data_IF_259961839643
#
_entry.id   IF_259961839643
#
_cell.length_a   1.000
_cell.length_b   1.000
_cell.length_c   1.000
_cell.angle_alpha   90.00
_cell.angle_beta   90.00
_cell.angle_gamma   90.00
#
_symmetry.space_group_name_H-M   'P 1'
#
loop_
_entity.id
_entity.type
_entity.pdbx_description
1 polymer ?
#
# COMPACT_ATOMS: atom_id res chain seq x y z
N UNK A 1 -7.22 -14.12 -18.58
CA UNK A 1 -6.57 -13.39 -19.54
C UNK A 1 -4.98 -12.68 -18.77
N UNK A 2 -4.53 -13.17 -19.41
CA UNK A 2 -3.41 -12.69 -19.39
C UNK A 2 -2.99 -10.64 -18.61
N UNK A 3 -2.31 -10.21 -17.89
CA UNK A 3 -2.46 -8.93 -17.46
C UNK A 3 -1.01 -8.38 -16.97
N UNK A 4 -0.75 -7.25 -17.40
CA UNK A 4 0.61 -6.13 -16.97
C UNK A 4 -0.12 -5.08 -16.12
N UNK A 5 0.58 -5.55 -14.91
CA UNK A 5 0.79 -4.63 -13.81
C UNK A 5 1.38 -3.75 -13.71
N UNK A 6 1.29 -2.32 -13.40
CA UNK A 6 2.46 -1.10 -13.84
C UNK A 6 3.07 -1.31 -12.23
N UNK A 7 4.19 -1.17 -12.64
CA UNK A 7 5.20 -1.21 -11.15
C UNK A 7 5.61 0.06 -10.35
N UNK A 8 5.57 1.02 -11.58
CA UNK A 8 6.31 2.57 -11.55
C UNK A 8 4.90 3.75 -11.26
N UNK A 9 5.22 4.44 -10.12
CA UNK A 9 4.27 5.61 -10.04
C UNK A 9 4.44 6.56 -11.14
N UNK A 10 3.45 7.09 -11.53
CA UNK A 10 2.89 7.82 -12.82
C UNK A 10 3.89 7.40 -13.91
N UNK A 11 3.59 6.00 -14.45
CA UNK A 11 3.90 5.68 -15.30
C UNK A 11 3.23 6.58 -16.56
N UNK A 12 3.91 6.86 -17.71
CA UNK A 12 2.98 7.46 -19.18
C UNK A 12 2.59 6.77 -19.73
N UNK A 13 1.37 6.62 -19.72
CA UNK A 13 0.71 5.51 -21.06
C UNK A 13 0.86 6.27 -22.15
N UNK A 14 1.75 5.55 -23.19
CA UNK A 14 1.73 5.83 -24.76
C UNK A 14 1.20 4.84 -25.67
N UNK A 15 0.79 5.37 -26.84
CA UNK A 15 0.32 4.88 -27.78
C UNK A 15 1.99 4.02 -28.92
N UNK A 16 1.38 3.18 -29.56
CA UNK A 16 2.61 2.94 -30.25
C UNK A 16 3.57 4.03 -31.10
N UNK A 17 2.84 5.22 -31.48
CA UNK A 17 3.83 6.24 -32.10
C UNK A 17 4.14 7.35 -30.81
N UNK A 18 4.00 6.69 -30.09
CA UNK A 18 4.67 7.55 -28.69
C UNK A 18 3.94 8.75 -28.15
N UNK A 19 2.64 8.93 -28.60
CA UNK A 19 1.92 10.01 -28.12
C UNK A 19 1.39 9.61 -27.07
N UNK A 20 1.48 10.58 -25.74
CA UNK A 20 0.67 10.35 -24.11
C UNK A 20 -0.47 10.50 -24.58
N UNK A 21 -1.43 9.12 -23.96
CA UNK A 21 -2.22 8.96 -23.79
C UNK A 21 -3.16 9.27 -22.02
N UNK A 22 -2.17 9.36 -20.97
CA UNK A 22 -2.57 9.09 -19.43
C UNK A 22 -1.65 8.82 -19.03
N UNK A 23 -1.88 8.99 -17.15
CA UNK A 23 -1.03 8.26 -16.85
C UNK A 23 -1.63 7.27 -15.48
N UNK A 24 -0.44 6.04 -15.52
CA UNK A 24 -0.74 5.17 -14.61
C UNK A 24 -0.44 5.13 -12.82
N UNK A 25 -0.85 4.19 -12.77
CA UNK A 25 0.08 4.04 -10.90
C UNK A 25 0.39 2.75 -11.14
N UNK A 26 1.12 2.55 -10.20
CA UNK A 26 1.54 1.50 -8.84
C UNK A 26 0.30 0.37 -8.81
N UNK A 27 0.49 -0.62 -8.87
CA UNK A 27 -0.93 -1.93 -9.07
C UNK A 27 -1.63 -1.64 -10.39
N UNK A 28 -1.90 -0.32 -11.19
CA UNK A 28 -2.97 -0.44 -12.05
C UNK A 28 -2.62 -1.57 -13.15
N UNK A 29 -3.69 -2.63 -13.55
CA UNK A 29 -4.10 -3.58 -14.09
C UNK A 29 -4.03 -3.30 -15.35
N UNK A 30 -3.51 -3.90 -16.67
CA UNK A 30 -3.73 -3.55 -17.96
C UNK A 30 -3.96 -5.45 -18.37
N UNK A 31 -5.31 -5.53 -19.16
CA UNK A 31 -5.40 -6.55 -20.38
C UNK A 31 -3.76 -6.82 -20.99
N UNK A 32 -3.20 -7.80 -21.26
CA UNK A 32 -2.45 -8.41 -22.29
C UNK A 32 -2.62 -8.39 -23.56
N UNK A 33 -2.13 -7.70 -24.72
CA UNK A 33 -2.58 -7.82 -25.89
C UNK A 33 -2.17 -9.29 -26.55
N UNK A 34 -0.49 -8.47 -26.39
CA UNK A 34 0.22 -9.61 -27.07
C UNK A 34 1.47 -10.25 -26.64
N UNK A 35 2.26 -11.28 -26.66
CA UNK A 35 2.92 -11.60 -25.81
C UNK A 35 4.57 -10.46 -26.08
N UNK A 36 4.79 -10.41 -24.89
CA UNK A 36 6.04 -9.67 -24.75
C UNK A 36 6.97 -9.73 -26.03
N UNK A 37 7.14 -8.32 -26.65
CA UNK A 37 7.86 -7.99 -28.00
C UNK A 37 9.41 -8.06 -27.69
N UNK A 38 10.44 -8.40 -28.55
CA UNK A 38 11.60 -8.46 -28.61
C UNK A 38 11.80 -7.17 -28.54
N UNK A 39 12.94 -6.92 -27.22
CA UNK A 39 13.05 -5.40 -26.51
C UNK A 39 12.16 -5.52 -25.44
N UNK A 40 11.55 -6.35 -24.91
CA UNK A 40 10.60 -6.25 -23.61
C UNK A 40 9.66 -5.32 -23.54
N UNK A 41 8.95 -5.26 -24.78
CA UNK A 41 7.82 -4.30 -24.74
C UNK A 41 6.51 -4.64 -24.77
N UNK A 42 5.93 -4.61 -23.43
CA UNK A 42 4.29 -4.91 -23.46
C UNK A 42 3.47 -4.44 -24.13
N UNK A 43 2.16 -4.72 -25.14
CA UNK A 43 1.04 -4.34 -25.49
C UNK A 43 -0.08 -4.70 -24.49
N UNK A 44 -0.59 -3.41 -24.19
CA UNK A 44 -1.57 -3.61 -23.35
C UNK A 44 -3.29 -2.72 -23.72
N UNK A 45 -4.25 -3.05 -23.35
CA UNK A 45 -5.36 -2.79 -23.49
C UNK A 45 -5.52 -1.62 -22.31
N UNK A 46 -5.43 -0.49 -23.01
CA UNK A 46 -6.21 0.82 -21.76
C UNK A 46 -7.59 1.78 -22.11
N UNK A 47 -8.52 1.87 -21.22
CA UNK A 47 -9.08 2.49 -21.49
C UNK A 47 -9.16 3.85 -21.05
N UNK A 48 -9.73 4.65 -21.96
CA UNK A 48 -10.10 6.33 -21.49
C UNK A 48 -11.92 6.36 -21.72
N UNK A 49 -12.19 7.72 -20.95
CA UNK A 49 -13.10 8.13 -21.44
C UNK A 49 -13.38 9.42 -22.82
N UNK A 50 -14.55 9.06 -23.33
CA UNK A 50 -14.62 10.13 -24.78
C UNK A 50 -15.32 11.32 -23.83
N UNK A 51 -15.03 12.82 -24.48
CA UNK A 51 -16.05 13.80 -24.61
C UNK A 51 -17.58 13.37 -23.96
N UNK A 52 -17.89 12.23 -24.85
CA UNK A 52 -19.30 12.07 -25.06
C UNK A 52 -19.36 11.41 -23.78
N UNK A 53 -18.24 10.86 -22.97
CA UNK A 53 -18.63 9.88 -21.72
C UNK A 53 -18.29 8.42 -22.10
N UNK A 54 -18.57 7.91 -23.13
CA UNK A 54 -18.20 6.78 -23.63
C UNK A 54 -16.61 6.29 -23.06
N UNK A 55 -16.38 5.03 -22.88
CA UNK A 55 -15.61 4.08 -23.11
C UNK A 55 -14.23 3.70 -24.37
N UNK A 56 -13.54 4.61 -24.76
CA UNK A 56 -12.94 4.34 -25.82
C UNK A 56 -11.47 3.31 -25.23
N UNK A 57 -11.33 2.04 -26.02
CA UNK A 57 -10.67 1.16 -26.17
C UNK A 57 -8.87 1.73 -27.19
N UNK A 58 -7.49 1.74 -25.74
CA UNK A 58 -6.74 2.32 -26.49
C UNK A 58 -5.67 0.95 -26.73
N UNK A 59 -4.52 1.34 -27.34
CA UNK A 59 -3.75 -0.04 -27.50
C UNK A 59 -2.23 1.24 -26.75
N UNK A 60 -2.12 0.47 -25.41
CA UNK A 60 -0.64 1.47 -24.28
C UNK A 60 0.45 0.34 -24.41
N UNK A 61 1.76 1.05 -25.21
CA UNK A 61 2.45 0.55 -24.54
C UNK A 61 3.67 0.60 -23.08
N UNK A 62 4.21 -0.36 -22.24
CA UNK A 62 5.14 -0.46 -21.51
C UNK A 62 6.29 -0.84 -21.69
N UNK A 63 7.27 -0.42 -21.10
CA UNK A 63 8.77 -0.82 -21.02
C UNK A 63 8.32 -2.27 -20.21
N UNK A 64 9.88 -2.72 -19.49
CA UNK A 64 9.79 -3.44 -18.82
C UNK A 64 10.47 -3.06 -17.19
N UNK A 65 10.31 -1.82 -17.39
CA UNK A 65 10.80 -0.73 -16.07
C UNK A 65 9.61 -0.47 -15.59
N UNK A 66 8.50 -0.16 -16.36
CA UNK A 66 7.11 0.01 -15.97
C UNK A 66 5.86 -0.15 -15.73
N UNK A 67 6.16 -1.82 -16.00
CA UNK A 67 5.53 -3.21 -16.06
C UNK A 67 6.25 -4.41 -15.95
N UNK A 68 5.60 -5.20 -15.68
CA UNK A 68 5.36 -6.91 -15.44
C UNK A 68 4.14 -7.79 -15.74
N UNK A 69 4.51 -8.87 -16.04
CA UNK A 69 3.16 -9.80 -15.87
C UNK A 69 3.21 -10.33 -15.00
N UNK A 70 1.48 -10.60 -14.23
CA UNK A 70 0.86 -10.71 -13.68
C UNK A 70 0.90 -12.19 -13.03
N UNK A 71 0.78 -12.98 -12.01
CA UNK A 71 1.49 -12.40 -10.58
C UNK A 71 3.32 -12.11 -11.01
N UNK A 72 3.50 -11.03 -10.14
CA UNK A 72 5.02 -11.14 -9.76
C UNK A 72 5.06 -11.87 -8.85
N UNK A 73 6.73 -13.27 -9.12
CA UNK A 73 7.62 -13.44 -7.72
C UNK A 73 7.43 -12.93 -6.57
N UNK A 74 6.81 -13.69 -5.35
CA UNK A 74 6.76 -12.63 -4.03
C UNK A 74 8.11 -12.87 -3.51
N UNK A 75 8.87 -11.96 -3.75
CA UNK A 75 10.96 -12.32 -3.23
C UNK A 75 10.55 -10.64 -2.81
N UNK A 76 11.53 -10.40 -1.05
CA UNK A 76 11.84 -9.20 -0.43
C UNK A 76 12.14 -7.98 -1.40
N UNK A 77 13.13 -8.49 -2.64
CA UNK A 77 13.28 -7.89 -3.72
C UNK A 77 11.96 -6.92 -4.24
N UNK A 78 11.30 -7.71 -4.64
CA UNK A 78 10.10 -7.54 -5.79
C UNK A 78 9.48 -6.47 -4.85
N UNK A 79 9.26 -6.91 -3.40
CA UNK A 79 8.32 -6.44 -2.43
C UNK A 79 8.91 -4.71 -2.05
N UNK A 80 10.22 -4.47 -1.87
CA UNK A 80 10.43 -3.22 -1.96
C UNK A 80 10.51 -2.69 -2.89
N UNK A 81 10.79 -3.15 -4.09
CA UNK A 81 10.56 -2.01 -5.35
C UNK A 81 9.54 -1.56 -5.41
N UNK A 82 7.85 -2.46 -4.85
CA UNK A 82 6.96 -1.42 -5.01
C UNK A 82 6.73 -0.87 -3.63
N UNK A 83 7.01 -1.10 -2.75
CA UNK A 83 7.17 0.11 -1.30
C UNK A 83 7.72 1.10 -1.92
N UNK A 84 9.05 1.15 -2.71
CA UNK A 84 10.07 2.30 -2.77
C UNK A 84 9.17 3.07 -3.86
N UNK A 85 8.61 2.97 -4.70
CA UNK A 85 7.61 3.54 -5.81
C UNK A 85 6.28 3.94 -4.73
N UNK A 86 5.77 3.12 -3.90
CA UNK A 86 4.61 3.83 -2.78
C UNK A 86 4.91 4.68 -2.24
N UNK A 87 6.49 4.78 -1.49
CA UNK A 87 6.64 5.76 -0.32
C UNK A 87 6.74 6.93 -0.94
N UNK A 88 6.24 7.89 0.13
CA UNK A 88 6.73 9.53 -0.12
C UNK A 88 5.01 9.59 -1.09
N UNK A 89 4.38 9.14 -1.33
CA UNK A 89 2.72 9.29 -2.05
C UNK A 89 1.74 9.85 -1.28
N UNK A 90 1.17 10.86 -1.67
CA UNK A 90 0.10 11.68 -0.86
C UNK A 90 -0.91 11.05 -0.20
N UNK A 91 -1.29 11.12 0.83
CA UNK A 91 -2.39 10.95 1.73
C UNK A 91 -3.64 11.18 0.77
N UNK A 92 -4.60 10.46 0.68
CA UNK A 92 -5.95 10.94 -0.11
C UNK A 92 -6.97 9.82 0.92
N UNK A 93 -7.76 10.83 1.83
CA UNK A 93 -8.96 9.77 2.50
C UNK A 93 -9.80 9.30 1.22
N UNK A 94 -10.27 8.02 1.45
CA UNK A 94 -11.37 7.84 0.26
C UNK A 94 -10.94 7.52 -0.64
N UNK A 95 -9.51 7.80 -1.12
CA UNK A 95 -9.09 8.32 -2.66
C UNK A 95 -9.63 9.63 -3.05
N UNK A 96 -9.39 10.65 -2.32
CA UNK A 96 -9.53 12.03 -2.47
C UNK A 96 -8.09 12.58 -3.53
N UNK A 97 -8.60 13.34 -4.63
CA UNK A 97 -7.40 13.48 -5.44
C UNK A 97 -6.63 12.53 -6.31
N UNK A 98 -7.65 11.19 -6.39
CA UNK A 98 -6.83 9.94 -7.07
C UNK A 98 -5.54 9.84 -5.81
N UNK A 99 -5.34 10.13 -4.68
CA UNK A 99 -4.46 9.83 -3.84
C UNK A 99 -4.59 8.89 -2.95
N UNK A 100 -3.94 7.63 -2.44
CA UNK A 100 -3.77 6.78 -1.63
C UNK A 100 -4.21 7.18 0.16
N UNK A 101 -5.17 6.44 0.54
CA UNK A 101 -5.24 6.41 2.22
C UNK A 101 -4.19 5.10 2.39
N UNK A 102 -4.41 4.47 4.05
CA UNK A 102 -3.93 3.53 4.33
C UNK A 102 -3.94 1.84 3.76
N UNK A 103 -5.65 1.68 3.32
CA UNK A 103 -5.97 1.01 3.18
C UNK A 103 -5.84 0.59 1.15
N UNK A 104 -5.81 1.74 0.86
CA UNK A 104 -5.29 1.55 -0.81
C UNK A 104 -3.79 1.39 -1.30
N UNK A 105 -3.19 2.07 0.05
CA UNK A 105 -1.49 1.79 -0.14
C UNK A 105 -1.26 0.72 0.11
N UNK A 106 -1.90 -0.43 0.96
CA UNK A 106 -2.04 -1.90 1.65
C UNK A 106 -2.28 -2.57 0.01
N UNK A 107 -3.60 -2.18 -0.14
CA UNK A 107 -4.18 -3.28 -1.39
C UNK A 107 -3.13 -2.94 -2.44
N UNK A 108 -2.76 -1.64 -2.95
CA UNK A 108 -2.12 -1.59 -4.18
C UNK A 108 -0.43 -1.92 -4.00
N UNK A 109 0.14 -2.09 -2.77
CA UNK A 109 0.90 -2.95 -2.88
C UNK A 109 0.99 -4.28 -2.74
N UNK A 110 -0.21 -5.44 -2.97
CA UNK A 110 -0.15 -6.45 -2.59
C UNK A 110 -0.40 -7.21 -4.13
N UNK A 111 -1.32 -6.27 -5.19
CA UNK A 111 -1.79 -6.66 -6.36
C UNK A 111 -0.59 -6.99 -6.98
N UNK A 112 0.08 -6.25 -7.57
CA UNK A 112 0.92 -6.97 -8.68
C UNK A 112 1.68 -8.00 -8.18
N UNK A 113 1.39 -8.80 -6.94
CA UNK A 113 1.66 -10.22 -6.08
C UNK A 113 0.91 -11.34 -6.67
N UNK A 114 -0.34 -10.65 -7.18
CA UNK A 114 -1.72 -11.38 -7.36
C UNK A 114 -2.87 -12.09 -6.40
N UNK A 115 -2.47 -11.01 -5.45
CA UNK A 115 -3.69 -10.75 -3.71
C UNK A 115 -4.07 -9.45 -3.66
N UNK A 116 -5.53 -9.97 -4.08
CA UNK A 116 -6.47 -9.02 -3.85
C UNK A 116 -7.08 -8.80 -2.16
N UNK A 117 -6.66 -7.24 -2.08
CA UNK A 117 -7.60 -7.20 -0.60
C UNK A 117 -8.72 -6.23 -0.88
N UNK A 118 -9.24 -6.49 0.37
CA UNK A 118 -10.88 -5.64 0.48
C UNK A 118 -9.89 -4.50 0.27
N UNK A 119 -11.02 -3.05 -0.04
CA UNK A 119 -10.58 -1.78 -0.20
C UNK A 119 -10.92 -1.02 0.91
N UNK A 120 -10.99 -1.51 2.16
CA UNK A 120 -11.24 -1.35 3.70
C UNK A 120 -10.59 -1.89 4.32
N UNK A 121 -9.70 -1.05 5.46
CA UNK A 121 -8.99 -1.24 6.53
C UNK A 121 -9.60 -2.10 8.05
N UNK A 122 -10.71 -1.89 8.00
CA UNK A 122 -11.49 -3.27 8.67
C UNK A 122 -11.43 -4.55 8.28
N UNK A 123 -11.84 -4.68 6.76
CA UNK A 123 -12.06 -6.01 6.50
C UNK A 123 -10.31 -6.62 5.83
N UNK A 124 -9.36 -5.79 5.28
CA UNK A 124 -8.04 -5.63 5.44
C UNK A 124 -7.48 -7.01 6.63
N UNK A 125 -7.40 -6.13 7.83
CA UNK A 125 -7.53 -6.73 9.12
C UNK A 125 -8.23 -8.32 9.51
N UNK A 126 -8.89 -8.54 8.53
CA UNK A 126 -9.77 -9.89 8.95
C UNK A 126 -9.21 -10.85 7.35
N UNK A 127 -8.03 -10.52 6.67
CA UNK A 127 -8.51 -11.22 6.16
C UNK A 127 -7.15 -12.67 6.06
N UNK A 128 -7.65 -13.46 5.90
CA UNK A 128 -6.53 -15.03 6.26
C UNK A 128 -6.89 -14.56 7.68
N UNK A 129 -5.19 -15.98 8.14
CA UNK A 129 -5.51 -16.36 9.39
C UNK A 129 -5.75 -14.82 10.10
N UNK A 130 -5.89 -14.92 11.31
CA UNK A 130 -5.91 -13.57 12.51
C UNK A 130 -5.59 -13.84 13.58
N UNK A 131 -4.46 -12.83 14.18
CA UNK A 131 -4.27 -13.31 15.23
C UNK A 131 -5.32 -11.82 16.26
N UNK A 132 -5.90 -12.03 17.49
CA UNK A 132 -6.77 -10.85 17.81
C UNK A 132 -5.88 -10.24 19.36
N UNK A 133 -4.93 -9.07 19.26
CA UNK A 133 -4.21 -8.39 19.92
C UNK A 133 -4.47 -7.67 20.63
N UNK A 134 -5.50 -7.32 20.58
CA UNK A 134 -6.42 -5.80 21.36
C UNK A 134 -6.32 -5.67 22.61
N UNK A 135 -6.26 -6.96 23.98
CA UNK A 135 -5.81 -6.72 25.32
C UNK A 135 -4.39 -7.12 25.52
N UNK A 136 -3.55 -7.31 24.58
CA UNK A 136 -2.05 -7.42 24.95
C UNK A 136 -1.65 -6.31 25.33
N UNK A 137 -0.65 -6.18 26.54
CA UNK A 137 -0.17 -4.89 26.75
C UNK A 137 1.18 -4.63 25.49
N UNK A 138 1.55 -3.07 25.42
CA UNK A 138 1.94 -2.72 24.17
C UNK A 138 3.60 -3.63 23.74
N UNK A 139 4.49 -4.12 25.09
CA UNK A 139 5.26 -4.97 25.30
C UNK A 139 5.19 -6.42 24.36
N UNK A 140 4.00 -6.54 24.65
CA UNK A 140 3.59 -8.42 24.37
C UNK A 140 3.47 -8.42 22.84
N UNK A 141 2.59 -6.84 22.28
CA UNK A 141 2.51 -7.14 21.31
C UNK A 141 3.27 -7.01 19.88
N UNK A 142 4.10 -6.01 20.65
CA UNK A 142 5.46 -5.69 19.57
C UNK A 142 6.34 -7.66 19.51
N UNK A 143 6.16 -8.09 20.20
CA UNK A 143 6.89 -9.41 20.78
C UNK A 143 6.68 -10.67 20.26
N UNK A 144 4.93 -10.42 20.42
CA UNK A 144 3.79 -11.59 18.97
C UNK A 144 4.60 -10.73 17.87
N UNK A 145 4.86 -9.55 17.57
CA UNK A 145 4.45 -9.53 15.74
C UNK A 145 6.07 -9.39 15.72
N UNK A 146 7.04 -9.73 16.65
CA UNK A 146 8.65 -10.32 16.42
C UNK A 146 8.62 -11.78 16.07
N UNK A 147 8.01 -12.54 16.77
CA UNK A 147 7.65 -14.38 16.79
C UNK A 147 6.71 -14.91 15.35
N UNK A 148 5.48 -14.44 15.13
CA UNK A 148 4.76 -14.15 14.32
C UNK A 148 4.97 -13.75 12.87
N UNK A 149 4.94 -12.81 13.18
CA UNK A 149 5.19 -11.38 11.87
C UNK A 149 6.18 -11.98 10.79
N UNK A 150 5.03 -12.11 9.62
CA UNK A 150 6.32 -12.53 8.18
C UNK A 150 6.31 -10.91 7.53
N UNK A 151 7.74 -10.36 7.46
CA UNK A 151 8.01 -9.24 6.69
C UNK A 151 7.18 -9.09 5.11
N UNK A 152 6.61 -7.92 4.95
CA UNK A 152 6.23 -7.89 3.77
C UNK A 152 4.58 -9.11 3.42
N UNK A 153 4.28 -9.43 4.39
CA UNK A 153 2.98 -10.42 4.49
C UNK A 153 2.14 -10.24 5.70
N UNK A 154 2.38 -9.25 6.62
CA UNK A 154 1.64 -9.42 7.65
C UNK A 154 0.79 -8.09 7.54
N UNK A 155 -0.19 -8.19 7.79
CA UNK A 155 -0.95 -6.62 8.13
C UNK A 155 -0.87 -6.31 9.57
N UNK A 156 -1.26 -5.15 9.92
CA UNK A 156 -0.82 -4.73 11.33
C UNK A 156 -2.34 -3.70 11.51
N UNK A 157 -3.28 -4.23 11.67
CA UNK A 157 -4.69 -3.81 11.79
C UNK A 157 -4.74 -3.01 13.32
N UNK A 158 -5.46 -1.38 13.66
CA UNK A 158 -6.43 -1.36 14.35
C UNK A 158 -7.41 -0.42 14.03
N UNK A 159 -8.86 0.50 14.60
CA UNK A 159 -9.69 0.77 14.65
C UNK A 159 -9.18 2.09 13.38
N UNK A 160 -9.72 2.09 12.42
CA UNK A 160 -9.45 3.13 10.72
C UNK A 160 -8.08 3.26 10.34
N UNK A 161 -7.44 2.23 10.74
CA UNK A 161 -6.17 2.14 10.44
C UNK A 161 -5.84 0.62 9.59
N UNK A 162 -5.06 0.79 8.82
CA UNK A 162 -3.91 -0.70 8.25
C UNK A 162 -2.51 -0.09 7.78
N UNK A 163 -2.14 -1.14 8.55
CA UNK A 163 -0.14 -0.84 8.12
C UNK A 163 0.09 -2.39 7.48
N UNK A 164 1.17 -2.48 6.50
CA UNK A 164 2.36 -3.62 6.64
C UNK A 164 3.46 -3.72 7.37
N UNK A 165 3.76 -4.91 7.93
CA UNK A 165 5.14 -5.01 8.67
C UNK A 165 5.85 -5.28 7.61
N UNK A 166 7.27 -4.60 7.54
CA UNK A 166 8.13 -4.78 6.69
C UNK A 166 9.69 -5.33 7.20
N UNK A 167 9.62 -5.77 8.44
CA UNK A 167 10.21 -6.53 8.77
C UNK A 167 11.06 -5.17 10.46
N UNK A 168 12.61 -6.12 10.57
CA UNK A 168 12.93 -4.68 11.89
C UNK A 168 13.75 -3.73 11.46
N UNK A 169 13.78 -2.59 12.23
CA UNK A 169 15.03 -2.31 12.38
C UNK A 169 16.07 -2.16 13.82
N UNK A 170 17.01 -2.79 13.60
CA UNK A 170 17.76 -3.38 15.02
C UNK A 170 16.64 -4.63 15.82
N UNK A 171 15.94 -3.96 16.97
CA UNK A 171 15.10 -4.78 17.49
C UNK A 171 13.90 -4.25 17.28
N UNK A 172 13.40 -2.97 16.69
CA UNK A 172 12.72 -2.76 16.55
C UNK A 172 11.68 -2.98 15.26
N UNK A 173 10.44 -3.22 15.15
CA UNK A 173 9.30 -3.73 14.61
C UNK A 173 9.10 -2.47 13.61
N UNK A 174 9.10 -2.54 12.29
CA UNK A 174 8.88 -1.42 10.95
C UNK A 174 7.48 -1.70 10.40
N UNK A 175 6.74 -0.52 10.10
CA UNK A 175 5.75 -0.55 9.29
C UNK A 175 5.56 0.40 8.46
N UNK A 176 5.19 -0.26 6.93
CA UNK A 176 4.89 0.77 5.95
C UNK A 176 3.22 0.89 6.00
N UNK A 177 2.87 2.29 6.19
CA UNK A 177 1.51 2.53 6.20
C UNK A 177 1.57 4.41 5.41
N UNK A 178 0.44 4.14 4.81
CA UNK A 178 0.07 6.04 4.61
C UNK A 178 -1.08 6.35 5.53
N UNK A 179 -0.40 7.38 6.14
CA UNK A 179 -1.06 8.11 7.01
C UNK A 179 -1.30 10.02 7.29
N UNK A 180 -2.17 10.36 7.32
CA UNK A 180 -2.43 11.71 7.39
C UNK A 180 -1.85 12.26 8.50
N UNK A 181 -1.76 11.71 9.90
CA UNK A 181 -0.71 12.40 10.74
C UNK A 181 -1.01 12.13 12.19
N UNK A 182 -0.65 12.06 13.26
CA UNK A 182 -0.35 12.08 14.62
C UNK A 182 -1.15 13.35 15.61
N UNK A 183 -1.35 12.83 16.43
CA UNK A 183 -2.34 13.15 17.02
C UNK A 183 -2.01 14.17 18.08
N UNK A 184 -2.45 15.28 18.11
CA UNK A 184 -1.46 16.74 19.17
C UNK A 184 -2.73 17.01 20.28
N UNK A 185 -1.96 17.88 21.43
CA UNK A 185 -2.67 18.66 22.50
C UNK A 185 -1.63 19.37 22.53
N UNK A 186 -2.10 21.14 22.41
CA UNK A 186 -1.70 22.40 22.51
C UNK A 186 -2.34 22.87 23.60
N UNK A 187 -2.18 23.55 24.27
CA UNK A 187 -3.05 24.60 25.23
C UNK A 187 -4.49 24.14 25.75
N UNK A 188 -4.68 22.88 26.02
CA UNK A 188 -5.87 22.65 25.53
C UNK A 188 -6.97 22.17 24.27
N UNK A 189 -5.95 22.80 23.80
CA UNK A 189 -6.43 22.51 21.85
C UNK A 189 -6.13 21.22 21.18
N UNK A 190 -7.07 20.55 21.23
CA UNK A 190 -6.82 19.25 19.87
C UNK A 190 -6.40 19.75 18.25
N UNK A 191 -5.31 18.90 17.84
CA UNK A 191 -4.69 19.53 16.74
C UNK A 191 -4.00 18.42 16.15
N UNK A 192 -3.23 18.51 15.19
CA UNK A 192 -2.47 17.08 14.39
C UNK A 192 -1.07 17.87 13.85
N UNK A 193 0.03 16.84 14.20
CA UNK A 193 1.18 17.13 13.34
C UNK A 193 0.53 16.01 12.06
N UNK A 194 0.79 17.12 10.99
CA UNK A 194 0.67 16.55 9.30
C UNK A 194 1.73 15.66 9.01
N UNK A 195 1.43 14.45 8.66
CA UNK A 195 2.74 13.42 7.64
C UNK A 195 2.10 13.75 6.19
N UNK A 196 1.00 13.13 6.26
CA UNK A 196 0.16 13.50 4.99
C UNK A 196 0.74 12.41 3.54
N UNK A 197 1.24 11.89 3.89
CA UNK A 197 2.17 10.75 3.23
C UNK A 197 2.77 9.30 3.45
N UNK A 198 2.28 8.26 2.88
CA UNK A 198 3.28 6.85 2.67
C UNK A 198 4.63 6.89 3.06
N UNK A 199 4.77 6.18 4.63
CA UNK A 199 6.27 6.13 5.18
C UNK A 199 6.41 4.67 6.06
N UNK A 200 7.61 4.53 6.18
CA UNK A 200 7.83 3.64 7.19
C UNK A 200 7.89 4.11 8.50
N UNK A 201 7.50 3.61 9.68
CA UNK A 201 8.07 3.96 11.40
C UNK A 201 7.54 2.81 12.18
N UNK A 202 7.93 3.29 12.97
CA UNK A 202 8.43 2.34 14.17
C UNK A 202 6.35 2.25 14.64
N UNK A 203 6.48 1.24 15.55
CA UNK A 203 4.55 1.15 16.18
C UNK A 203 4.88 2.51 17.63
N UNK A 204 5.74 3.28 17.71
CA UNK A 204 5.57 4.17 18.53
C UNK A 204 6.15 5.41 17.65
N UNK A 205 5.75 5.79 16.59
CA UNK A 205 5.72 6.95 15.71
C UNK A 205 5.49 8.16 16.89
N UNK A 206 5.77 9.35 16.87
CA UNK A 206 5.55 10.50 16.97
C UNK A 206 5.66 9.89 19.12
N UNK A 207 6.32 9.07 19.48
CA UNK A 207 6.30 9.46 21.03
C UNK A 207 7.60 10.39 21.43
N UNK A 208 8.60 11.17 20.92
CA UNK A 208 9.06 12.13 21.09
C UNK A 208 8.58 13.74 20.58
N UNK A 209 7.57 13.15 19.70
CA UNK A 209 6.98 14.43 19.38
C UNK A 209 5.75 15.59 20.47
N UNK A 210 6.67 17.13 20.37
CA UNK A 210 5.98 17.89 21.27
C UNK A 210 4.31 17.73 21.76
N UNK A 211 3.81 18.71 22.39
CA UNK A 211 2.47 18.33 22.22
C UNK A 211 1.80 17.03 21.55
N UNK A 212 2.20 16.11 22.02
CA UNK A 212 1.68 14.41 21.51
C UNK A 212 0.53 14.51 22.60
N UNK A 213 -0.86 14.42 21.76
CA UNK A 213 -2.01 13.64 22.89
C UNK A 213 -1.86 13.08 23.79
N UNK A 214 -2.08 13.02 24.74
CA UNK A 214 -1.79 12.41 26.03
C UNK A 214 -2.47 10.59 26.27
N UNK A 215 -2.20 9.71 26.94
CA UNK A 215 -2.41 8.51 27.07
C UNK A 215 -2.24 7.62 25.61
N UNK A 216 -3.09 6.85 25.52
CA UNK A 216 -2.56 5.49 24.67
C UNK A 216 -2.92 5.67 23.26
N UNK A 217 -2.09 6.93 22.50
CA UNK A 217 -2.50 7.31 21.01
C UNK A 217 -1.22 6.68 20.85
N UNK A 218 -0.29 6.01 20.68
CA UNK A 218 0.99 5.72 19.98
C UNK A 218 0.30 4.57 18.78
N UNK A 219 0.68 4.11 17.92
CA UNK A 219 0.22 3.22 17.21
C UNK A 219 -0.15 1.58 18.16
N UNK A 220 1.05 1.10 18.55
CA UNK A 220 1.34 0.08 19.26
C UNK A 220 0.05 -0.32 20.61
N UNK A 221 -0.35 0.91 21.20
CA UNK A 221 -1.10 0.62 22.04
C UNK A 221 -2.96 0.60 21.32
N UNK A 222 -3.08 0.71 20.36
CA UNK A 222 -4.08 1.00 19.46
C UNK A 222 -4.14 -0.33 18.52
N UNK A 223 -3.35 -1.29 18.24
CA UNK A 223 -3.52 -2.26 17.45
C UNK A 223 -4.56 -3.42 17.98
N UNK A 224 -5.35 -3.78 17.33
CA UNK A 224 -5.96 -4.82 17.52
C UNK A 224 -6.28 -6.29 17.25
N UNK A 225 -5.48 -6.75 15.89
CA UNK A 225 -5.25 -7.54 15.20
C UNK A 225 -4.08 -7.50 14.21
N UNK A 226 -3.76 -8.92 14.20
CA UNK A 226 -2.33 -9.03 12.88
C UNK A 226 -2.92 -10.28 12.13
N UNK A 227 -3.41 -9.88 10.64
CA UNK A 227 -3.93 -10.13 9.64
C UNK A 227 -2.23 -10.94 9.08
N UNK A 228 -2.99 -12.67 8.25
CA UNK A 228 -2.22 -12.95 7.29
C UNK A 228 -2.44 -13.37 6.01
N UNK A 229 -2.89 -13.09 5.10
CA UNK A 229 -4.12 -12.50 4.03
C UNK A 229 -2.95 -13.86 2.87
N UNK A 230 -2.12 -14.50 2.93
CA UNK A 230 -1.63 -15.33 2.62
C UNK A 230 -1.84 -16.83 3.25
N UNK A 231 -2.36 -17.26 4.22
CA UNK A 231 -2.94 -18.11 5.44
C UNK A 231 -4.18 -18.49 5.07
N UNK A 232 -4.65 -19.33 4.70
CA UNK A 232 -5.82 -19.82 4.70
C UNK A 232 -6.17 -19.66 6.85
N UNK A 233 -8.30 -19.39 6.46
CA UNK A 233 -8.49 -19.46 8.15
C UNK A 233 -8.84 -21.08 8.23
#
# INVERSE_FOLDING_TARGET
>A
MPQVVVLREKTSLRDREGNFLGVAKTGTLLPLMESPLPGGVFRALGVRRSPSGEALSLEVSLSREEGELMPLAFTEWNAMKVLEELQGELYGWGGLVQNRDCSAAVRDFFIPFGLWLPRNSRYQAQTGRVLEVGDLAPGEKAALLLEEGKPFRTLVGMPGHIMLYVGVHGETPVVFHNTWGIKTLENGREGRYIIGRALFTSLEAGKDLPHRYPGKTLLIHRITAFAFPWETK
#
